data_IF_571350918911
#
_entry.id   IF_571350918911
#
_cell.length_a   1.000
_cell.length_b   1.000
_cell.length_c   1.000
_cell.angle_alpha   90.00
_cell.angle_beta   90.00
_cell.angle_gamma   90.00
#
_symmetry.space_group_name_H-M   'P 1'
#
loop_
_entity.id
_entity.type
_entity.pdbx_description
1 polymer ?
#
# COMPACT_ATOMS: atom_id res chain seq x y z
N UNK A 1 -16.44 27.20 25.53
CA UNK A 1 -17.09 26.42 24.43
C UNK A 1 -15.62 26.77 23.35
N UNK A 2 -14.48 26.24 23.59
CA UNK A 2 -13.12 26.69 22.89
C UNK A 2 -13.07 25.42 21.46
N UNK A 3 -12.86 26.17 20.06
CA UNK A 3 -13.26 25.62 19.04
C UNK A 3 -11.97 24.17 19.29
N UNK A 4 -12.08 23.14 18.61
CA UNK A 4 -10.70 22.26 18.12
C UNK A 4 -10.79 22.38 16.65
N UNK A 5 -9.34 22.91 16.49
CA UNK A 5 -8.81 23.41 14.71
C UNK A 5 -8.09 22.28 14.48
N UNK A 6 -8.79 21.25 14.08
CA UNK A 6 -7.91 19.81 12.60
C UNK A 6 -7.08 20.54 11.88
N UNK A 7 -5.49 21.38 12.26
CA UNK A 7 -4.78 21.15 11.37
C UNK A 7 -4.01 20.06 10.48
N UNK A 8 -4.53 20.19 9.45
CA UNK A 8 -4.19 18.82 8.39
C UNK A 8 -3.48 19.16 8.25
N UNK A 9 -1.93 18.96 8.67
CA UNK A 9 -0.19 19.62 7.73
C UNK A 9 0.23 18.02 7.09
N UNK A 10 0.57 18.37 6.42
CA UNK A 10 0.89 17.70 5.25
C UNK A 10 2.23 17.59 5.47
N UNK A 11 2.90 16.43 6.63
CA UNK A 11 4.56 16.59 7.20
C UNK A 11 4.58 15.91 5.81
N UNK A 12 5.98 16.84 4.63
CA UNK A 12 6.45 16.73 3.87
C UNK A 12 8.03 16.34 4.90
N UNK A 13 8.51 15.23 5.14
CA UNK A 13 9.95 14.59 5.56
C UNK A 13 10.55 14.82 4.12
N UNK A 14 11.65 15.97 4.02
CA UNK A 14 12.89 16.22 3.46
C UNK A 14 14.16 16.04 4.84
N UNK A 15 14.72 14.60 4.67
CA UNK A 15 16.28 14.75 5.32
C UNK A 15 16.68 15.44 5.43
N UNK A 16 17.41 17.10 5.80
CA UNK A 16 18.30 17.95 5.94
C UNK A 16 18.99 17.60 7.37
N UNK A 17 20.55 17.28 7.35
CA UNK A 17 21.13 16.91 8.03
C UNK A 17 21.64 17.93 8.94
N UNK A 18 21.42 18.27 10.32
CA UNK A 18 22.59 18.89 10.64
C UNK A 18 23.46 17.59 11.96
N UNK A 19 24.99 18.55 12.04
CA UNK A 19 25.63 17.92 12.71
C UNK A 19 25.87 17.09 14.22
N UNK A 20 25.65 16.55 14.71
CA UNK A 20 27.08 15.40 15.58
C UNK A 20 26.79 16.19 17.08
N UNK A 21 26.25 15.47 17.98
CA UNK A 21 26.46 15.07 18.78
C UNK A 21 26.46 14.03 20.12
N UNK A 22 27.14 13.23 20.76
CA UNK A 22 27.70 12.10 21.10
C UNK A 22 26.07 11.72 22.31
N UNK A 23 25.74 10.04 22.29
CA UNK A 23 25.68 10.42 23.47
C UNK A 23 25.78 8.21 23.37
N UNK A 24 26.43 7.68 24.43
CA UNK A 24 27.23 6.68 24.91
C UNK A 24 25.47 5.05 24.55
N UNK A 25 26.77 3.73 24.44
CA UNK A 25 26.49 2.59 24.06
C UNK A 25 25.04 1.96 25.27
N UNK A 26 23.93 1.21 24.62
CA UNK A 26 23.83 0.30 25.62
C UNK A 26 22.44 0.23 25.48
N UNK A 27 22.15 -0.87 24.28
CA UNK A 27 20.31 -1.17 24.05
C UNK A 27 20.90 -1.94 22.34
N UNK A 28 21.61 -3.03 22.45
CA UNK A 28 21.90 -3.57 20.99
C UNK A 28 20.59 -4.88 20.89
N UNK A 29 19.38 -4.17 19.87
CA UNK A 29 18.35 -5.55 19.59
C UNK A 29 19.32 -6.03 17.75
N UNK A 30 19.82 -7.00 17.99
CA UNK A 30 20.80 -7.36 17.04
C UNK A 30 19.30 -7.82 16.02
N UNK A 31 18.85 -6.79 14.97
CA UNK A 31 18.06 -7.34 13.69
C UNK A 31 19.33 -7.42 12.80
N UNK A 32 19.53 -8.56 12.37
CA UNK A 32 20.16 -8.87 11.01
C UNK A 32 19.76 -9.17 9.58
N UNK A 33 19.11 -8.04 8.84
CA UNK A 33 18.94 -8.08 7.77
C UNK A 33 19.43 -8.95 6.89
N UNK A 34 19.47 -9.98 6.39
CA UNK A 34 20.78 -10.96 5.71
C UNK A 34 20.49 -10.51 4.07
N UNK A 35 21.35 -9.18 3.79
CA UNK A 35 22.06 -9.07 2.57
C UNK A 35 22.41 -10.28 1.42
N UNK A 36 21.60 -10.77 0.52
CA UNK A 36 22.01 -11.36 -0.33
C UNK A 36 20.86 -12.47 -0.65
N UNK A 37 20.15 -12.82 -1.79
CA UNK A 37 18.80 -13.77 -2.13
C UNK A 37 18.37 -12.95 -3.55
N UNK A 38 19.02 -13.07 -4.44
CA UNK A 38 18.25 -13.62 -5.88
C UNK A 38 17.65 -14.60 -6.00
N UNK A 39 16.51 -14.86 -6.93
CA UNK A 39 16.44 -16.25 -7.20
C UNK A 39 15.95 -15.89 -8.50
N UNK A 40 16.93 -16.74 -9.58
CA UNK A 40 16.99 -16.95 -10.20
C UNK A 40 17.64 -17.84 -10.88
N UNK A 41 16.47 -19.20 -10.90
CA UNK A 41 16.88 -20.14 -11.99
C UNK A 41 15.35 -21.16 -11.95
N UNK A 42 15.11 -21.51 -13.08
CA UNK A 42 14.25 -22.62 -13.93
C UNK A 42 15.03 -23.99 -14.09
N UNK A 43 15.02 -24.93 -13.79
CA UNK A 43 15.00 -26.20 -14.24
C UNK A 43 15.80 -27.64 -13.28
N UNK A 44 15.50 -28.53 -12.84
CA UNK A 44 15.95 -30.02 -12.71
C UNK A 44 16.64 -30.41 -11.44
N UNK A 45 16.88 -31.91 -11.57
CA UNK A 45 16.27 -32.80 -10.34
C UNK A 45 17.17 -33.00 -9.37
N UNK A 46 16.50 -33.59 -8.02
CA UNK A 46 17.25 -34.38 -7.24
C UNK A 46 18.09 -33.99 -6.69
N UNK A 47 18.20 -33.86 -4.99
CA UNK A 47 18.80 -34.89 -4.29
C UNK A 47 18.67 -34.22 -2.31
N UNK A 48 18.81 -35.55 -1.89
CA UNK A 48 17.90 -35.40 -0.53
C UNK A 48 19.04 -34.64 0.69
N UNK A 49 18.48 -33.72 1.65
CA UNK A 49 18.92 -33.85 3.05
C UNK A 49 18.53 -33.12 3.85
N UNK A 50 17.11 -33.27 5.01
CA UNK A 50 17.17 -33.35 6.27
C UNK A 50 17.32 -32.43 6.89
N UNK A 51 16.25 -32.00 7.44
CA UNK A 51 16.55 -31.43 9.21
C UNK A 51 16.54 -30.53 9.40
N UNK A 52 15.11 -29.65 9.95
CA UNK A 52 14.64 -29.03 11.49
C UNK A 52 13.79 -28.34 11.61
N UNK A 53 12.71 -28.70 11.46
CA UNK A 53 11.34 -27.90 12.15
C UNK A 53 11.41 -27.36 13.56
N UNK A 54 11.69 -26.39 13.82
CA UNK A 54 11.44 -25.44 14.90
C UNK A 54 9.98 -25.08 15.15
N UNK A 55 9.24 -26.16 15.82
CA UNK A 55 7.81 -26.02 16.38
C UNK A 55 8.27 -25.27 17.97
N UNK A 56 7.69 -24.29 18.02
CA UNK A 56 7.08 -23.74 19.50
C UNK A 56 5.52 -23.87 19.71
N UNK A 57 5.03 -24.81 20.58
CA UNK A 57 4.03 -24.23 21.61
C UNK A 57 3.77 -23.13 22.12
N UNK A 58 2.95 -22.58 22.04
CA UNK A 58 2.12 -21.37 23.27
C UNK A 58 1.20 -21.36 23.40
N UNK A 59 0.41 -21.06 24.69
CA UNK A 59 -0.92 -21.65 25.07
C UNK A 59 -1.53 -20.46 24.68
N UNK A 60 -2.56 -20.88 24.06
CA UNK A 60 -4.43 -19.73 23.30
C UNK A 60 -4.80 -19.20 25.30
N UNK A 61 -4.85 -17.94 25.33
CA UNK A 61 -6.22 -17.51 26.62
C UNK A 61 -6.90 -16.68 25.50
N UNK A 62 -8.05 -17.00 25.86
CA UNK A 62 -9.60 -16.93 25.40
C UNK A 62 -9.83 -15.46 26.50
N UNK A 63 -10.24 -14.95 25.32
CA UNK A 63 -11.35 -14.08 25.72
C UNK A 63 -12.31 -13.34 24.47
N UNK A 64 -13.42 -13.63 24.76
CA UNK A 64 -14.18 -13.65 24.03
C UNK A 64 -15.27 -12.46 23.87
N UNK A 65 -15.03 -11.37 23.21
CA UNK A 65 -16.04 -10.00 23.94
C UNK A 65 -16.59 -9.59 22.50
N UNK A 66 -17.83 -10.72 22.41
CA UNK A 66 -18.85 -10.21 21.04
C UNK A 66 -19.17 -8.29 21.37
N UNK A 67 -18.93 -7.84 19.78
CA UNK A 67 -19.50 -6.67 19.97
C UNK A 67 -20.01 -6.16 18.57
N UNK A 68 -21.58 -6.21 18.20
CA UNK A 68 -22.15 -6.28 17.04
C UNK A 68 -22.14 -4.76 17.08
N UNK A 69 -21.65 -4.14 15.84
CA UNK A 69 -22.19 -2.68 15.71
C UNK A 69 -23.01 -2.70 14.52
N UNK A 70 -24.29 -2.39 15.07
CA UNK A 70 -25.17 -2.32 13.91
C UNK A 70 -25.38 -0.59 13.67
N UNK A 71 -25.43 -0.39 12.30
CA UNK A 71 -25.41 1.38 11.67
C UNK A 71 -26.68 1.44 11.64
N UNK A 72 -27.81 2.56 12.07
CA UNK A 72 -28.80 2.40 11.75
C UNK A 72 -28.35 4.23 10.57
N UNK A 73 -28.65 4.52 9.66
CA UNK A 73 -29.02 5.09 8.43
C UNK A 73 -30.04 5.92 8.13
N UNK A 74 -30.26 7.32 8.85
CA UNK A 74 -31.17 8.01 8.86
C UNK A 74 -31.10 8.59 7.48
N UNK A 75 -31.97 8.53 6.07
CA UNK A 75 -31.76 9.12 4.88
C UNK A 75 -32.87 10.22 5.41
N UNK A 76 -31.94 11.29 5.46
CA UNK A 76 -32.80 12.96 4.89
C UNK A 76 -32.43 12.61 3.04
N UNK A 77 -33.23 12.59 2.04
CA UNK A 77 -33.35 13.46 0.99
C UNK A 77 -33.37 15.18 1.33
N UNK A 78 -32.64 15.44 0.51
CA UNK A 78 -32.96 16.76 0.19
C UNK A 78 -32.86 17.05 -1.43
N UNK A 79 -34.70 17.54 -1.58
CA UNK A 79 -34.77 18.22 -2.79
C UNK A 79 -33.78 18.98 -3.64
N UNK A 80 -33.86 18.49 -5.13
CA UNK A 80 -32.74 19.33 -5.41
C UNK A 80 -33.87 20.46 -6.46
N UNK A 81 -33.80 21.90 -6.25
CA UNK A 81 -34.46 22.94 -6.65
C UNK A 81 -33.86 23.09 -8.11
N UNK A 82 -34.36 23.31 -9.41
CA UNK A 82 -34.07 23.52 -10.48
C UNK A 82 -33.24 24.93 -10.79
N UNK A 83 -32.52 25.18 -11.11
CA UNK A 83 -32.41 26.72 -12.10
C UNK A 83 -31.70 26.28 -13.77
N UNK A 84 -32.83 26.44 -14.59
CA UNK A 84 -32.32 26.73 -16.42
C UNK A 84 -31.33 28.13 -16.07
N UNK A 85 -30.23 27.97 -17.31
CA UNK A 85 -30.48 29.05 -17.68
C UNK A 85 -28.63 28.79 -18.35
N UNK A 86 -28.63 28.72 -19.47
CA UNK A 86 -27.87 28.83 -21.30
C UNK A 86 -26.26 29.14 -20.64
N UNK A 87 -25.46 28.55 -21.77
CA UNK A 87 -24.06 28.92 -22.11
C UNK A 87 -23.45 27.85 -22.75
N UNK A 88 -23.69 27.64 -24.31
CA UNK A 88 -22.94 26.53 -24.70
C UNK A 88 -21.20 26.81 -25.23
N UNK A 89 -20.20 27.36 -24.06
CA UNK A 89 -19.13 27.55 -24.30
C UNK A 89 -18.38 26.40 -25.10
N UNK A 90 -17.33 26.08 -26.02
CA UNK A 90 -16.64 25.09 -26.31
C UNK A 90 -15.80 25.13 -25.12
N UNK A 91 -15.44 24.85 -24.32
CA UNK A 91 -14.57 25.03 -23.23
C UNK A 91 -13.21 24.23 -23.59
N UNK A 92 -12.06 24.55 -24.20
CA UNK A 92 -10.74 23.75 -24.00
C UNK A 92 -11.05 23.18 -22.54
N UNK A 93 -10.56 21.05 -22.78
CA UNK A 93 -10.93 20.97 -21.78
C UNK A 93 -10.73 21.21 -20.33
N UNK A 94 -11.48 21.42 -19.26
CA UNK A 94 -11.04 22.05 -18.17
C UNK A 94 -9.68 21.50 -17.48
N UNK A 95 -9.06 21.85 -17.27
CA UNK A 95 -7.74 20.81 -16.75
C UNK A 95 -8.71 20.39 -15.46
N UNK A 96 -7.83 19.31 -14.73
CA UNK A 96 -8.45 18.73 -13.67
C UNK A 96 -7.69 19.35 -12.45
N UNK A 97 -7.86 20.69 -12.22
CA UNK A 97 -7.98 20.96 -11.02
C UNK A 97 -8.18 19.99 -9.94
N UNK A 98 -6.80 19.35 -9.53
CA UNK A 98 -6.27 18.47 -8.27
C UNK A 98 -7.61 18.83 -7.31
N UNK A 99 -8.74 18.13 -7.83
CA UNK A 99 -9.99 19.03 -6.39
C UNK A 99 -8.97 17.87 -4.93
N UNK A 100 -9.54 18.43 -4.00
CA UNK A 100 -9.19 17.76 -2.57
C UNK A 100 -8.51 16.45 -2.64
N UNK A 101 -7.70 15.82 -2.43
CA UNK A 101 -6.92 14.35 -3.09
C UNK A 101 -7.77 12.82 -2.74
N UNK A 102 -8.47 13.66 -1.67
CA UNK A 102 -10.06 12.31 -1.07
C UNK A 102 -10.49 12.55 -1.27
N UNK A 103 -11.29 13.48 -2.49
CA UNK A 103 -12.36 14.04 -2.98
C UNK A 103 -12.08 13.40 -4.82
N UNK A 104 -11.09 13.63 -5.30
CA UNK A 104 -10.57 13.26 -6.22
C UNK A 104 -10.71 12.34 -6.97
N UNK A 105 -10.86 10.91 -6.09
CA UNK A 105 -10.99 9.62 -7.03
C UNK A 105 -12.50 9.60 -7.13
N UNK A 106 -13.38 10.39 -6.44
CA UNK A 106 -15.21 10.48 -6.71
C UNK A 106 -15.43 11.46 -7.75
N UNK A 107 -14.72 12.52 -8.27
CA UNK A 107 -14.82 13.70 -9.23
C UNK A 107 -14.41 13.05 -10.44
N UNK A 108 -14.73 13.28 -12.09
CA UNK A 108 -14.40 13.46 -13.16
C UNK A 108 -12.58 13.10 -13.21
N UNK A 109 -12.53 13.83 -12.53
CA UNK A 109 -10.61 13.46 -12.43
C UNK A 109 -9.92 12.47 -12.36
N UNK A 110 -10.89 11.89 -11.40
CA UNK A 110 -10.15 10.37 -10.79
C UNK A 110 -11.21 8.97 -11.22
N UNK A 111 -11.88 9.56 -12.59
CA UNK A 111 -12.97 7.89 -12.49
C UNK A 111 -12.44 7.22 -13.88
N UNK A 112 -11.84 6.04 -13.28
CA UNK A 112 -11.91 5.13 -14.07
C UNK A 112 -9.91 5.07 -14.34
N UNK A 113 -9.19 4.97 -15.28
CA UNK A 113 -7.59 4.84 -15.63
C UNK A 113 -7.48 6.33 -15.44
N UNK A 114 -7.89 7.49 -15.04
CA UNK A 114 -7.87 8.73 -14.96
C UNK A 114 -7.03 8.67 -13.31
N UNK A 115 -7.91 7.95 -12.70
CA UNK A 115 -7.15 8.03 -11.29
C UNK A 115 -6.04 8.76 -10.98
N UNK A 116 -4.78 8.36 -11.79
CA UNK A 116 -3.38 9.24 -11.25
C UNK A 116 -3.14 10.43 -11.51
N UNK A 117 -4.37 11.18 -11.98
CA UNK A 117 -4.41 12.32 -12.11
C UNK A 117 -4.48 12.76 -10.51
N UNK A 118 -4.95 12.30 -9.42
CA UNK A 118 -5.35 12.77 -8.39
C UNK A 118 -4.14 12.44 -7.30
N UNK A 119 -3.13 11.97 -8.07
CA UNK A 119 -1.51 11.56 -7.27
C UNK A 119 -1.23 12.99 -6.49
N UNK A 120 -0.75 13.07 -5.67
CA UNK A 120 0.05 14.03 -4.62
C UNK A 120 1.12 14.11 -4.31
N UNK A 121 2.02 15.01 -3.69
CA UNK A 121 3.57 14.51 -2.82
C UNK A 121 4.51 13.92 -4.49
N UNK A 122 5.06 13.67 -3.63
CA UNK A 122 6.46 12.66 -4.26
C UNK A 122 6.14 11.79 -5.22
N UNK A 123 4.94 11.21 -5.14
CA UNK A 123 4.72 10.18 -6.05
C UNK A 123 3.77 10.86 -7.22
N UNK A 124 3.80 12.25 -7.51
CA UNK A 124 2.93 12.88 -8.14
C UNK A 124 3.59 12.47 -9.69
N UNK A 125 2.65 12.58 -10.63
CA UNK A 125 3.09 12.24 -12.20
C UNK A 125 2.69 10.69 -12.01
N UNK A 126 2.87 9.62 -11.23
CA UNK A 126 2.84 8.24 -11.26
C UNK A 126 1.45 8.40 -12.14
N UNK A 127 1.30 7.23 -13.01
CA UNK A 127 0.67 6.55 -14.00
C UNK A 127 0.03 5.12 -13.40
N UNK A 128 0.89 4.54 -13.21
CA UNK A 128 0.44 3.12 -12.98
C UNK A 128 0.59 2.31 -14.42
N UNK A 129 -0.16 1.10 -14.27
CA UNK A 129 -0.97 0.46 -15.93
C UNK A 129 -1.96 0.99 -16.48
N UNK A 130 -2.07 2.52 -16.32
CA UNK A 130 -2.67 3.27 -17.11
C UNK A 130 -3.05 2.84 -18.62
N UNK A 131 -1.48 2.71 -19.10
CA UNK A 131 -1.66 2.90 -20.44
C UNK A 131 -1.29 1.11 -21.24
N UNK A 132 -1.42 0.21 -19.99
CA UNK A 132 -1.51 -1.44 -19.63
C UNK A 132 -2.71 -2.62 -20.35
N UNK A 133 -2.11 -3.33 -20.04
CA UNK A 133 -3.90 -4.50 -19.97
C UNK A 133 -4.44 -3.88 -19.31
N UNK A 134 -5.71 -3.95 -19.34
CA UNK A 134 -7.04 -4.13 -18.34
C UNK A 134 -7.33 -5.40 -17.96
N UNK A 135 -6.93 -6.02 -16.31
CA UNK A 135 -7.47 -6.94 -16.27
C UNK A 135 -8.17 -7.07 -15.05
N UNK A 136 -8.83 -8.39 -14.91
CA UNK A 136 -10.15 -8.06 -13.66
C UNK A 136 -10.13 -9.49 -12.66
N UNK A 137 -9.99 -9.36 -12.09
CA UNK A 137 -9.78 -10.53 -11.03
C UNK A 137 -11.27 -10.98 -10.46
N UNK A 138 -11.13 -12.34 -11.06
CA UNK A 138 -12.85 -13.05 -10.49
C UNK A 138 -12.37 -14.33 -10.09
N UNK A 139 -11.28 -14.54 -9.58
CA UNK A 139 -11.20 -15.60 -8.65
C UNK A 139 -10.33 -15.45 -7.31
N UNK A 140 -10.43 -15.75 -6.25
CA UNK A 140 -10.06 -15.52 -4.69
C UNK A 140 -9.12 -16.39 -4.64
N UNK A 141 -8.86 -17.56 -5.53
CA UNK A 141 -7.87 -18.29 -5.14
C UNK A 141 -6.14 -17.64 -5.60
N UNK A 142 -5.51 -18.12 -5.12
CA UNK A 142 -4.10 -18.26 -5.09
C UNK A 142 -3.29 -19.52 -4.72
N UNK A 143 -2.07 -19.34 -5.82
CA UNK A 143 -1.24 -20.78 -6.00
C UNK A 143 0.41 -20.39 -6.73
N UNK A 144 1.27 -20.42 -6.10
CA UNK A 144 2.82 -20.34 -6.02
C UNK A 144 2.80 -20.71 -7.49
N UNK A 145 3.06 -22.04 -7.88
CA UNK A 145 3.42 -22.63 -8.97
C UNK A 145 2.91 -22.34 -10.21
N UNK A 146 1.88 -22.54 -9.89
CA UNK A 146 0.77 -22.38 -11.75
C UNK A 146 -0.40 -21.22 -11.04
N UNK A 147 -0.33 -20.22 -11.02
CA UNK A 147 -1.42 -18.95 -10.78
C UNK A 147 -2.31 -18.79 -11.87
N UNK A 148 -3.69 -18.79 -12.08
CA UNK A 148 -4.81 -19.11 -12.38
C UNK A 148 -5.12 -17.87 -13.69
N UNK A 149 -5.40 -17.85 -14.79
CA UNK A 149 -6.35 -16.69 -15.30
C UNK A 149 -7.28 -16.44 -13.94
N UNK A 150 -8.05 -15.00 -13.61
CA UNK A 150 -9.00 -14.60 -13.10
C UNK A 150 -8.54 -14.46 -11.58
N UNK A 151 -7.28 -14.98 -11.06
CA UNK A 151 -6.20 -14.50 -10.03
C UNK A 151 -5.64 -13.56 -10.28
N UNK A 152 -5.69 -13.31 -8.37
CA UNK A 152 -4.61 -11.96 -8.14
C UNK A 152 -3.14 -11.53 -8.62
N UNK A 153 -2.73 -12.90 -8.30
CA UNK A 153 -1.47 -13.34 -8.69
C UNK A 153 -1.14 -13.81 -9.97
N UNK A 154 -1.90 -14.32 -10.73
CA UNK A 154 -1.70 -14.03 -11.65
C UNK A 154 -2.13 -12.69 -13.07
N UNK A 155 -2.45 -11.74 -12.50
CA UNK A 155 -2.91 -10.97 -12.88
C UNK A 155 -1.73 -9.88 -12.56
N UNK A 156 -1.50 -9.73 -11.51
CA UNK A 156 0.08 -9.32 -11.18
C UNK A 156 1.39 -9.67 -12.16
N UNK A 157 1.45 -10.45 -12.01
CA UNK A 157 2.15 -11.16 -12.82
C UNK A 157 2.63 -10.62 -14.36
N UNK A 158 1.33 -10.26 -15.13
CA UNK A 158 1.22 -10.02 -16.33
C UNK A 158 2.54 -8.78 -16.31
N UNK A 159 2.75 -8.25 -15.66
CA UNK A 159 3.27 -6.87 -15.79
C UNK A 159 4.76 -7.32 -15.98
N UNK A 160 5.13 -8.17 -15.64
CA UNK A 160 6.19 -8.73 -16.49
C UNK A 160 6.60 -8.99 -17.75
N UNK A 161 5.72 -9.50 -18.29
CA UNK A 161 6.01 -9.47 -19.83
C UNK A 161 5.15 -8.23 -20.70
N UNK A 162 4.63 -7.47 -20.15
CA UNK A 162 4.01 -6.62 -20.35
C UNK A 162 5.14 -5.24 -20.31
N UNK A 163 5.26 -4.16 -21.22
CA UNK A 163 6.62 -3.29 -20.76
C UNK A 163 5.25 -1.59 -21.16
N UNK A 164 3.87 -2.31 -20.99
CA UNK A 164 3.27 -1.14 -21.02
C UNK A 164 2.39 -1.42 -19.90
N UNK A 165 2.96 -2.29 -18.64
CA UNK A 165 1.97 -2.11 -17.60
C UNK A 165 0.87 -3.69 -17.34
N UNK A 166 0.33 -3.40 -16.27
CA UNK A 166 -1.02 -4.11 -15.88
C UNK A 166 -1.83 -2.95 -15.08
N UNK A 167 -3.58 -2.57 -15.86
CA UNK A 167 -4.34 -2.14 -14.47
C UNK A 167 -5.41 -3.20 -13.86
N UNK A 168 -5.33 -3.24 -13.05
CA UNK A 168 -5.77 -4.60 -12.01
C UNK A 168 -7.04 -4.13 -11.41
N UNK A 169 -8.14 -4.75 -11.41
CA UNK A 169 -9.85 -4.59 -10.81
C UNK A 169 -10.14 -5.70 -10.75
N UNK A 170 -11.47 -5.68 -9.88
CA UNK A 170 -12.40 -6.40 -9.33
C UNK A 170 -13.01 -7.07 -9.76
N UNK A 171 -14.27 -7.78 -10.05
CA UNK A 171 -15.60 -8.03 -10.25
C UNK A 171 -16.53 -8.44 -9.47
N UNK A 172 -16.43 -8.68 -8.12
CA UNK A 172 -16.88 -8.39 -7.36
C UNK A 172 -15.93 -8.31 -5.85
N UNK A 173 -16.91 -8.09 -4.21
CA UNK A 173 -15.71 -8.31 -2.74
C UNK A 173 -15.19 -10.03 -2.82
N UNK A 174 -13.70 -9.77 -2.24
CA UNK A 174 -13.51 -10.94 -2.40
C UNK A 174 -12.39 -10.91 -1.15
N UNK A 175 -12.14 -11.83 -0.61
CA UNK A 175 -11.11 -12.19 0.40
C UNK A 175 -10.41 -13.22 -0.41
N UNK A 176 -9.02 -12.72 -0.47
CA UNK A 176 -7.76 -13.27 -0.96
C UNK A 176 -7.01 -13.67 -0.15
N UNK A 177 -6.52 -14.60 0.05
CA UNK A 177 -5.96 -15.85 1.12
C UNK A 177 -3.93 -15.55 0.27
N UNK A 178 -3.13 -15.49 0.47
CA UNK A 178 -1.92 -14.92 0.13
C UNK A 178 -1.20 -16.48 0.22
N UNK A 179 -0.97 -17.36 -0.42
CA UNK A 179 -0.13 -18.39 -0.46
C UNK A 179 1.61 -18.00 0.26
N UNK A 180 2.00 -16.67 -0.13
CA UNK A 180 3.12 -15.95 0.20
C UNK A 180 2.69 -15.00 -0.51
N UNK A 181 3.78 -14.02 -0.10
CA UNK A 181 4.46 -12.31 -0.90
C UNK A 181 3.45 -11.68 -1.47
N UNK A 182 2.92 -11.34 -2.37
CA UNK A 182 2.43 -10.82 -3.72
C UNK A 182 3.38 -10.11 -4.25
N UNK A 183 3.98 -10.52 -5.03
CA UNK A 183 5.17 -9.15 -5.75
C UNK A 183 4.03 -8.68 -6.79
N UNK A 184 4.57 -7.13 -7.17
CA UNK A 184 4.22 -6.36 -7.41
C UNK A 184 4.99 -5.59 -8.82
N UNK A 185 5.07 -5.92 -9.96
CA UNK A 185 6.01 -5.65 -11.02
C UNK A 185 5.65 -3.85 -10.95
N UNK A 186 6.54 -3.72 -12.62
CA UNK A 186 6.22 -1.88 -13.07
C UNK A 186 4.89 -1.82 -13.36
N UNK A 187 4.97 -0.83 -13.60
CA UNK A 187 3.62 0.02 -14.32
C UNK A 187 2.62 -0.83 -13.75
N UNK A 188 2.19 -1.32 -12.49
CA UNK A 188 1.00 -1.73 -12.24
C UNK A 188 0.29 -0.74 -11.59
N UNK A 189 -0.91 -1.52 -11.55
CA UNK A 189 -2.16 -0.49 -10.77
C UNK A 189 -2.97 -1.66 -10.16
N UNK A 190 -3.11 -1.72 -9.04
CA UNK A 190 -4.13 -2.47 -8.31
C UNK A 190 -5.33 -1.45 -7.65
N UNK A 191 -6.52 -1.64 -8.39
CA UNK A 191 -7.86 -0.86 -8.10
C UNK A 191 -8.52 -1.19 -7.66
N UNK A 192 -9.27 -2.02 -6.23
CA UNK A 192 -10.08 -2.02 -5.79
C UNK A 192 -11.63 -1.28 -5.54
N UNK A 193 -11.39 0.00 -6.16
CA UNK A 193 -12.93 0.38 -6.33
C UNK A 193 -14.07 -0.35 -6.28
N UNK A 194 -14.79 0.27 -6.01
CA UNK A 194 -16.30 -0.62 -6.60
C UNK A 194 -16.65 -1.85 -5.64
N UNK A 195 -15.83 -2.58 -5.00
CA UNK A 195 -15.77 -3.69 -3.79
C UNK A 195 -15.23 -3.69 -3.19
N UNK A 196 -15.30 -4.49 -2.32
CA UNK A 196 -14.53 -5.10 -0.79
C UNK A 196 -13.34 -5.95 -0.90
N UNK A 197 -12.21 -5.52 -0.99
CA UNK A 197 -11.40 -6.45 -1.29
C UNK A 197 -10.62 -6.24 -0.14
N UNK A 198 -10.49 -7.78 0.55
CA UNK A 198 -9.49 -8.35 1.28
C UNK A 198 -8.43 -8.83 1.10
N UNK A 199 -7.25 -8.18 1.39
CA UNK A 199 -5.91 -9.44 1.44
C UNK A 199 -5.09 -9.99 2.67
N UNK A 200 -4.75 -10.93 3.13
CA UNK A 200 -4.87 -12.27 4.00
C UNK A 200 -3.61 -12.62 3.88
N UNK A 201 -3.07 -13.20 5.29
CA UNK A 201 -2.16 -13.92 5.41
C UNK A 201 -0.61 -13.83 4.71
N UNK A 202 -0.46 -12.65 4.03
CA UNK A 202 1.13 -12.36 3.19
C UNK A 202 0.93 -10.54 3.16
N UNK A 203 1.62 -10.48 2.94
CA UNK A 203 1.82 -9.05 2.32
C UNK A 203 1.70 -8.41 0.72
N UNK A 204 1.84 -7.30 0.26
CA UNK A 204 2.10 -6.84 -0.81
C UNK A 204 4.13 -6.22 -1.33
N UNK A 205 4.54 -6.99 -1.88
CA UNK A 205 5.97 -6.42 -2.14
C UNK A 205 6.33 -6.23 -3.46
N UNK A 206 6.58 -4.72 -3.43
CA UNK A 206 7.58 -4.23 -4.56
C UNK A 206 8.67 -4.08 -4.41
N UNK A 207 9.72 -4.65 -5.32
CA UNK A 207 10.90 -5.34 -4.93
C UNK A 207 11.73 -4.69 -6.53
N UNK A 208 12.42 -3.51 -5.97
CA UNK A 208 13.23 -2.86 -7.57
C UNK A 208 12.30 -2.39 -8.83
N UNK A 209 10.87 -1.61 -8.13
CA UNK A 209 10.21 -1.56 -9.07
C UNK A 209 9.86 -0.14 -9.11
N UNK A 210 8.52 0.78 -10.23
CA UNK A 210 8.52 1.92 -10.81
C UNK A 210 7.56 1.66 -11.42
N UNK A 211 6.90 3.22 -10.52
CA UNK A 211 5.14 3.33 -11.12
C UNK A 211 4.60 2.88 -10.75
N UNK A 212 4.36 2.42 -9.78
CA UNK A 212 3.23 1.61 -9.11
C UNK A 212 2.25 2.12 -8.30
N UNK A 213 0.89 1.79 -7.96
CA UNK A 213 -0.62 2.17 -7.69
C UNK A 213 -1.10 1.48 -6.83
N UNK A 214 -1.19 1.37 -5.73
CA UNK A 214 -1.98 0.12 -4.79
C UNK A 214 -2.88 1.05 -3.98
N UNK A 215 -3.69 0.95 -4.50
CA UNK A 215 -5.76 1.75 -4.10
C UNK A 215 -6.72 0.89 -3.80
N UNK A 216 -7.33 1.31 -2.74
CA UNK A 216 -8.76 0.92 -2.34
C UNK A 216 -8.71 0.14 -2.00
N UNK A 217 -7.93 -0.79 -1.08
CA UNK A 217 -7.97 -1.89 -0.58
C UNK A 217 -8.27 -2.75 1.42
N UNK A 218 -8.38 -3.57 1.59
CA UNK A 218 -7.99 -4.15 2.87
C UNK A 218 -7.01 -4.92 3.01
N UNK A 219 -5.72 -5.09 3.96
CA UNK A 219 -4.69 -5.37 3.71
C UNK A 219 -4.21 -5.63 5.47
N UNK A 220 -4.58 -7.44 5.61
CA UNK A 220 -4.51 -7.69 6.96
C UNK A 220 -4.20 -9.35 7.45
N UNK A 221 -3.80 -9.38 8.88
CA UNK A 221 -3.30 -10.76 9.48
C UNK A 221 -2.56 -11.33 8.68
N UNK A 222 -1.18 -10.98 8.58
CA UNK A 222 0.00 -10.98 8.09
C UNK A 222 0.71 -11.67 9.19
N UNK A 223 0.66 -13.11 8.95
CA UNK A 223 1.78 -14.09 9.90
C UNK A 223 2.76 -14.85 9.36
N UNK A 224 3.61 -15.12 10.24
CA UNK A 224 4.85 -15.96 9.92
C UNK A 224 5.62 -15.03 9.85
N UNK A 225 6.13 -13.67 10.21
CA UNK A 225 7.16 -13.17 10.32
C UNK A 225 7.62 -12.33 8.28
N UNK A 226 6.39 -12.44 7.93
CA UNK A 226 6.56 -11.93 6.63
C UNK A 226 6.78 -10.79 6.85
N UNK A 227 6.92 -9.70 7.48
CA UNK A 227 6.84 -8.40 7.37
C UNK A 227 6.05 -7.28 7.82
N UNK A 228 5.20 -6.84 7.11
CA UNK A 228 4.63 -5.84 7.21
C UNK A 228 3.66 -6.13 5.81
N UNK A 229 2.44 -4.93 5.95
CA UNK A 229 0.95 -5.69 5.02
C UNK A 229 1.69 -4.84 3.73
N UNK A 230 2.54 -3.53 3.53
CA UNK A 230 2.86 -3.28 2.24
C UNK A 230 4.64 -2.84 2.54
N UNK A 231 5.40 -3.48 1.69
CA UNK A 231 6.84 -3.36 1.93
C UNK A 231 6.80 -2.64 0.32
N UNK A 232 8.15 -1.87 0.49
CA UNK A 232 8.83 -0.82 -0.82
C UNK A 232 10.03 -1.01 -0.44
N UNK A 233 11.15 -1.76 -1.11
CA UNK A 233 12.53 -1.58 -1.14
C UNK A 233 12.88 -1.52 -2.44
N UNK A 234 14.23 -0.34 -2.52
CA UNK A 234 14.81 -0.34 -3.92
C UNK A 234 14.09 0.33 -5.33
N UNK A 235 12.41 1.01 -4.74
CA UNK A 235 11.71 1.13 -6.02
C UNK A 235 10.98 2.73 -5.44
N UNK A 236 10.60 3.24 -6.66
CA UNK A 236 10.23 4.53 -6.93
C UNK A 236 9.12 4.41 -7.77
N UNK A 237 8.49 6.12 -7.44
CA UNK A 237 8.02 6.10 -8.14
C UNK A 237 6.56 5.68 -7.81
N UNK A 238 6.04 5.17 -6.32
CA UNK A 238 4.99 4.62 -5.99
C UNK A 238 3.62 5.23 -4.92
N UNK A 239 2.39 4.81 -5.57
CA UNK A 239 1.32 5.55 -4.38
C UNK A 239 0.77 4.77 -3.98
N UNK A 240 0.70 4.68 -2.83
CA UNK A 240 -0.03 3.90 -1.82
C UNK A 240 -1.33 4.56 -1.57
N UNK A 241 -3.02 4.40 -1.79
CA UNK A 241 -3.84 5.52 -1.53
C UNK A 241 -4.97 4.23 -0.99
N UNK A 242 -6.03 5.08 0.05
CA UNK A 242 -6.95 4.30 0.43
C UNK A 242 -6.80 2.99 0.62
N UNK A 243 -5.34 2.36 1.64
CA UNK A 243 -5.64 1.49 2.15
C UNK A 243 -5.91 1.10 3.78
N UNK A 244 -6.97 0.30 4.02
CA UNK A 244 -6.81 -0.28 5.35
C UNK A 244 -5.91 -1.11 6.02
N UNK A 245 -4.88 -1.35 6.45
CA UNK A 245 -4.03 -2.40 7.29
C UNK A 245 -4.03 -2.10 8.78
N UNK A 246 -4.26 -3.39 9.42
CA UNK A 246 -4.02 -3.56 10.64
C UNK A 246 -3.61 -4.99 10.52
N UNK A 247 -3.46 -5.53 11.66
CA UNK A 247 -3.02 -6.99 12.43
C UNK A 247 -1.16 -7.23 11.07
N UNK A 248 -0.54 -6.57 11.38
CA UNK A 248 0.97 -6.48 10.77
C UNK A 248 1.85 -7.02 11.71
N UNK A 249 2.94 -8.15 11.49
CA UNK A 249 3.61 -8.76 12.59
C UNK A 249 4.83 -7.91 12.98
N UNK A 250 5.60 -7.07 11.93
CA UNK A 250 6.57 -6.38 12.32
C UNK A 250 6.35 -4.86 11.29
N UNK A 251 5.00 -4.30 11.13
CA UNK A 251 4.65 -3.23 10.18
C UNK A 251 3.61 -3.25 9.53
N UNK A 252 3.25 -2.03 9.01
CA UNK A 252 2.30 -2.09 7.80
C UNK A 252 2.67 -1.47 6.97
N UNK A 253 3.17 0.25 6.44
CA UNK A 253 3.99 0.32 5.32
C UNK A 253 5.08 0.23 5.37
N UNK A 254 6.04 -0.22 4.84
CA UNK A 254 8.16 0.19 4.92
C UNK A 254 8.44 0.70 3.80
N UNK A 255 8.97 1.40 3.90
CA UNK A 255 10.39 2.01 2.54
C UNK A 255 11.50 1.84 2.85
N UNK A 256 12.25 1.30 2.20
CA UNK A 256 13.85 1.79 2.18
C UNK A 256 14.71 0.86 1.58
N UNK A 257 15.96 0.88 1.66
CA UNK A 257 16.84 0.47 0.42
C UNK A 257 16.87 1.20 -0.80
N UNK A 258 16.93 2.47 -0.61
CA UNK A 258 17.29 3.34 -1.88
C UNK A 258 15.84 4.04 -2.51
N UNK A 259 14.57 3.53 -1.40
CA UNK A 259 13.28 3.86 -2.11
C UNK A 259 13.07 5.46 -2.11
N UNK A 260 12.47 5.47 -3.15
CA UNK A 260 12.18 7.35 -3.36
C UNK A 260 11.20 8.14 -4.29
N UNK A 261 10.13 9.26 -4.23
CA UNK A 261 9.12 9.11 -4.63
C UNK A 261 7.69 8.43 -4.74
N UNK A 262 7.82 8.11 -3.20
CA UNK A 262 6.48 7.73 -2.60
C UNK A 262 5.72 8.60 -1.97
N UNK A 263 4.18 8.69 -2.66
CA UNK A 263 3.17 8.70 -1.41
C UNK A 263 2.25 7.98 -0.76
N UNK A 264 2.18 7.90 0.39
CA UNK A 264 1.58 7.21 1.38
C UNK A 264 -0.05 7.76 1.59
N UNK A 265 -1.09 8.03 0.83
CA UNK A 265 -1.50 8.85 1.44
C UNK A 265 -3.50 8.14 1.29
N UNK A 266 -4.44 9.03 2.61
CA UNK A 266 -6.07 8.44 2.90
C UNK A 266 -5.87 7.11 3.28
N UNK A 267 -5.07 6.66 4.19
CA UNK A 267 -4.45 5.10 4.31
C UNK A 267 -5.01 5.04 5.86
N UNK A 268 -6.05 4.02 6.03
CA UNK A 268 -6.31 4.03 7.43
C UNK A 268 -5.24 2.73 7.85
N UNK A 269 -4.80 3.41 9.16
CA UNK A 269 -3.32 2.27 9.51
C UNK A 269 -3.55 1.90 10.73
N UNK A 270 -3.73 0.82 11.42
CA UNK A 270 -3.98 0.59 12.52
C UNK A 270 -3.02 -0.60 13.38
N UNK A 271 -1.91 -0.58 13.74
CA UNK A 271 -0.93 -0.86 14.66
C UNK A 271 -0.82 -0.94 15.97
N UNK A 272 -0.92 -2.05 17.09
CA UNK A 272 -0.38 -1.49 18.45
C UNK A 272 1.00 -1.04 18.35
N UNK A 273 2.06 -1.42 17.95
CA UNK A 273 3.42 -1.31 17.79
C UNK A 273 4.02 -0.33 16.57
N UNK A 274 4.63 -1.53 15.81
CA UNK A 274 4.91 -0.35 14.74
C UNK A 274 4.19 -0.68 13.61
N UNK A 275 4.32 1.11 13.30
CA UNK A 275 3.49 1.75 11.76
C UNK A 275 4.31 1.52 10.69
N UNK A 276 4.88 2.21 10.20
CA UNK A 276 5.89 2.74 8.98
C UNK A 276 7.11 3.44 9.81
N UNK A 277 8.48 2.71 8.57
CA UNK A 277 9.47 2.54 8.66
C UNK A 277 10.47 3.11 7.31
N UNK A 278 10.45 4.61 7.39
CA UNK A 278 11.29 5.00 5.96
C UNK A 278 13.08 5.17 6.37
N UNK A 279 13.33 4.09 5.65
CA UNK A 279 14.65 3.65 5.96
C UNK A 279 15.09 2.83 7.48
N UNK A 280 16.04 1.57 7.47
CA UNK A 280 16.17 0.54 8.23
C UNK A 280 17.07 1.24 9.00
N UNK A 281 18.46 1.60 8.76
CA UNK A 281 19.71 1.74 9.24
C UNK A 281 20.25 3.44 9.02
N UNK A 282 21.11 3.45 10.29
CA UNK A 282 21.44 4.59 10.11
C UNK A 282 22.62 5.22 9.17
N UNK A 283 23.33 3.62 8.83
CA UNK A 283 24.53 4.14 8.07
C UNK A 283 24.14 3.54 6.75
N UNK A 284 22.89 3.24 6.41
CA UNK A 284 22.65 3.07 5.02
C UNK A 284 22.90 4.38 4.13
N UNK A 285 23.81 4.72 3.43
CA UNK A 285 24.00 6.20 2.36
C UNK A 285 22.92 5.93 1.13
N UNK A 286 22.12 4.51 0.68
CA UNK A 286 21.15 4.70 -0.25
C UNK A 286 20.11 5.51 0.41
N UNK A 287 19.78 5.33 1.16
CA UNK A 287 18.91 6.22 1.51
C UNK A 287 18.50 7.65 1.76
N UNK A 288 19.56 8.27 1.13
CA UNK A 288 20.19 9.83 1.45
C UNK A 288 18.90 10.67 0.98
N UNK A 289 18.40 9.69 -0.49
CA UNK A 289 17.91 10.68 -1.42
C UNK A 289 16.52 9.98 -1.19
N UNK A 290 15.72 9.84 0.14
CA UNK A 290 14.30 8.90 -0.01
C UNK A 290 13.78 10.02 0.11
N UNK A 291 12.33 10.01 -0.53
CA UNK A 291 11.31 11.46 -1.02
C UNK A 291 10.52 10.50 -0.31
N UNK A 292 9.45 11.07 0.76
CA UNK A 292 8.23 9.98 1.31
C UNK A 292 7.16 11.09 1.63
N UNK A 293 6.11 11.34 0.69
CA UNK A 293 4.80 11.95 1.40
C UNK A 293 4.24 11.09 2.18
N UNK A 294 4.16 11.78 3.80
CA UNK A 294 2.66 10.93 3.84
C UNK A 294 1.92 12.42 4.10
N UNK A 295 0.52 11.87 3.99
CA UNK A 295 -0.66 12.87 3.66
C UNK A 295 -2.10 11.99 4.38
N UNK A 296 -2.71 12.43 4.75
CA UNK A 296 -4.64 12.43 5.64
C UNK A 296 -4.65 11.16 5.63
N UNK A 297 -2.91 10.27 6.37
CA UNK A 297 -3.84 9.06 6.92
C UNK A 297 -3.94 9.31 8.37
N UNK A 298 -4.69 8.17 8.50
CA UNK A 298 -5.39 7.64 9.76
C UNK A 298 -4.76 6.76 10.97
N UNK A 299 -3.90 7.48 11.74
CA UNK A 299 -3.17 6.58 12.52
C UNK A 299 -4.04 6.06 13.56
N UNK A 300 -4.31 4.57 14.32
CA UNK A 300 -4.57 4.16 15.11
C UNK A 300 -4.40 3.17 16.02
N UNK A 301 -4.34 3.21 17.47
CA UNK A 301 -3.33 2.74 18.41
C UNK A 301 -2.30 2.55 18.00
N UNK A 302 -1.51 3.76 17.50
CA UNK A 302 0.02 3.36 16.83
C UNK A 302 0.96 3.92 18.06
N UNK A 303 0.96 3.15 18.67
CA UNK A 303 2.58 3.78 19.85
C UNK A 303 3.86 4.14 18.75
N UNK A 304 4.25 3.89 17.90
CA UNK A 304 5.23 4.45 17.58
C UNK A 304 5.42 4.34 15.81
N UNK A 305 6.42 4.84 15.58
CA UNK A 305 6.68 4.96 13.73
C UNK A 305 5.54 5.11 12.94
N UNK A 306 5.49 6.81 13.33
CA UNK A 306 4.17 7.35 12.27
C UNK A 306 4.84 8.89 11.93
N UNK A 307 6.12 8.69 11.00
CA UNK A 307 6.71 7.59 10.59
C UNK A 307 7.53 7.26 12.00
N UNK A 308 8.56 6.69 11.48
CA UNK A 308 10.26 6.83 12.28
C UNK A 308 11.04 6.71 10.41
N UNK A 309 12.30 7.78 10.34
CA UNK A 309 12.33 8.53 9.36
C UNK A 309 14.29 8.26 10.12
#
# INVERSE_FOLDING_TARGET
>A
MTSCIILSMAIVVSAAKDSATHVPPDFQSDYSYSKSGFITTIESEASKDVGKAFLFHGEASKDVGNTSITFEGSLRRRQLAGRRGKGRGRGRGRRCRVADGTKCQFSRCGRGKLLPRCATGFASGVVGGRRGLSYTVTSHNDSLSNPAPGTLRYGAGLAYSNPRGVWITFSRDMTIRLRAQLLVWNHTTIDGRGFKIIITQSNIVMSGVENVIIHNLQVSGIYGGTGDTVHIFNSRKVWVDHLTCFDGENGLVFAVEGSTDITISNCYLANNNFNMLLGAEDTDIVDKDMRVTIYRNWFKNSNQRMPHC
#
